data_IF_205379043098
#
_entry.id   IF_205379043098
#
_cell.length_a   1.000
_cell.length_b   1.000
_cell.length_c   1.000
_cell.angle_alpha   90.00
_cell.angle_beta   90.00
_cell.angle_gamma   90.00
#
_symmetry.space_group_name_H-M   'P 1'
#
loop_
_entity.id
_entity.type
_entity.pdbx_description
1 polymer ?
#
# COMPACT_ATOMS: atom_id res chain seq x y z
N UNK A 1 -40.48 33.39 -10.13
CA UNK A 1 -39.52 32.45 -9.83
C UNK A 1 -38.91 32.31 -8.86
N UNK A 2 -39.29 33.50 -7.69
CA UNK A 2 -39.08 34.01 -6.37
C UNK A 2 -39.24 32.27 -5.83
N UNK A 3 -39.71 31.65 -5.29
CA UNK A 3 -39.90 30.16 -4.41
C UNK A 3 -39.07 29.51 -4.83
N UNK A 4 -38.70 29.22 -5.65
CA UNK A 4 -37.38 28.55 -6.06
C UNK A 4 -36.26 28.78 -5.28
N UNK A 5 -36.17 29.91 -5.61
CA UNK A 5 -34.10 30.32 -4.53
C UNK A 5 -34.57 30.56 -3.13
N UNK A 6 -36.03 30.01 -2.65
CA UNK A 6 -36.31 30.05 -1.48
C UNK A 6 -36.66 28.49 -0.81
N UNK A 7 -36.75 27.48 -1.83
CA UNK A 7 -36.63 25.89 -1.53
C UNK A 7 -35.25 25.47 -1.50
N UNK A 8 -34.53 25.68 -2.58
CA UNK A 8 -33.25 25.62 -2.56
C UNK A 8 -32.23 25.13 -1.09
N UNK A 9 -31.96 26.21 -0.41
CA UNK A 9 -31.41 26.35 0.96
C UNK A 9 -31.92 25.46 1.79
N UNK A 10 -33.25 24.81 1.62
CA UNK A 10 -33.91 23.65 2.68
C UNK A 10 -33.24 22.24 2.07
N UNK A 11 -33.67 22.22 0.94
CA UNK A 11 -32.92 20.74 0.06
C UNK A 11 -31.78 21.11 0.24
N UNK A 12 -30.54 21.93 0.10
CA UNK A 12 -29.56 22.22 0.86
C UNK A 12 -28.89 21.28 2.31
N UNK A 13 -30.15 22.30 3.45
CA UNK A 13 -30.01 21.36 4.48
C UNK A 13 -30.50 19.90 5.15
N UNK A 14 -30.74 19.39 4.22
CA UNK A 14 -31.01 18.03 3.92
C UNK A 14 -30.07 17.16 3.77
N UNK A 15 -29.24 18.11 2.82
CA UNK A 15 -27.94 17.26 2.20
C UNK A 15 -27.04 17.21 3.21
N UNK A 16 -26.80 17.95 4.11
CA UNK A 16 -25.87 18.37 5.13
C UNK A 16 -24.96 17.22 5.58
N UNK A 17 -26.46 16.28 6.31
CA UNK A 17 -25.88 15.20 7.16
C UNK A 17 -25.18 14.11 6.11
N UNK A 18 -25.81 14.28 4.90
CA UNK A 18 -25.24 13.12 3.89
C UNK A 18 -23.90 13.48 3.68
N UNK A 19 -23.18 14.77 4.03
CA UNK A 19 -22.17 14.88 3.32
C UNK A 19 -21.16 14.83 4.52
N UNK A 20 -21.61 14.69 5.99
CA UNK A 20 -21.00 14.79 7.09
C UNK A 20 -20.24 13.26 7.38
N UNK A 21 -21.51 12.24 6.92
CA UNK A 21 -21.04 10.70 6.67
C UNK A 21 -20.18 10.71 5.38
N UNK A 22 -19.89 11.27 4.14
CA UNK A 22 -19.32 11.62 3.63
C UNK A 22 -17.29 11.80 4.50
N UNK A 23 -17.64 12.75 4.61
CA UNK A 23 -16.50 13.17 5.18
C UNK A 23 -15.99 11.94 6.47
N UNK A 24 -16.75 11.33 6.72
CA UNK A 24 -16.24 10.39 8.34
C UNK A 24 -15.44 9.24 7.22
N UNK A 25 -16.11 8.67 5.96
CA UNK A 25 -15.59 7.73 5.33
C UNK A 25 -14.03 8.20 5.38
N UNK A 26 -13.85 9.23 4.46
CA UNK A 26 -13.04 9.96 3.74
C UNK A 26 -11.99 9.85 4.59
N UNK A 27 -12.25 10.45 6.18
CA UNK A 27 -11.14 10.35 7.22
C UNK A 27 -10.52 9.18 7.61
N UNK A 28 -11.37 8.02 7.66
CA UNK A 28 -10.76 7.03 8.04
C UNK A 28 -10.22 6.36 6.99
N UNK A 29 -10.27 6.41 5.44
CA UNK A 29 -9.22 5.97 4.71
C UNK A 29 -7.72 6.50 4.42
N UNK A 30 -7.68 7.95 4.73
CA UNK A 30 -6.77 9.07 5.29
C UNK A 30 -5.83 8.49 6.17
N UNK A 31 -6.63 8.03 7.75
CA UNK A 31 -6.40 7.15 8.48
C UNK A 31 -5.13 6.02 8.24
N UNK A 32 -5.80 5.16 7.59
CA UNK A 32 -5.23 3.69 6.99
C UNK A 32 -4.06 3.87 6.12
N UNK A 33 -4.71 4.56 5.03
CA UNK A 33 -3.51 5.03 3.90
C UNK A 33 -2.22 5.50 4.76
N UNK A 34 -2.28 6.17 5.15
CA UNK A 34 -1.17 7.04 6.32
C UNK A 34 -0.02 5.76 6.47
N UNK A 35 -1.00 4.99 7.42
CA UNK A 35 -0.46 4.04 7.89
C UNK A 35 0.39 2.89 7.40
N UNK A 36 -0.44 2.54 6.09
CA UNK A 36 0.01 1.53 5.44
C UNK A 36 1.46 2.10 4.46
N UNK A 37 1.46 3.46 3.74
CA UNK A 37 2.24 4.43 3.69
C UNK A 37 3.78 4.62 4.58
N UNK A 38 3.76 4.30 6.04
CA UNK A 38 4.49 4.60 6.78
C UNK A 38 5.21 2.83 7.06
N UNK A 39 4.39 1.54 7.03
CA UNK A 39 4.55 0.07 7.46
C UNK A 39 4.87 -0.46 6.18
N UNK A 40 4.70 -0.21 5.22
CA UNK A 40 5.30 -1.10 3.87
C UNK A 40 6.84 -0.29 3.52
N UNK A 41 7.16 0.57 3.61
CA UNK A 41 8.56 1.01 3.37
C UNK A 41 9.57 -0.11 4.65
N UNK A 42 9.14 -0.30 5.90
CA UNK A 42 9.40 -0.87 7.14
C UNK A 42 9.57 -2.09 6.92
N UNK A 43 8.78 -2.69 5.89
CA UNK A 43 8.73 -4.18 5.45
C UNK A 43 9.64 -4.18 4.09
N UNK A 44 9.40 -3.01 3.35
CA UNK A 44 10.20 -3.80 2.37
C UNK A 44 12.15 -3.79 3.10
N UNK A 45 12.56 -2.81 4.32
CA UNK A 45 13.63 -2.70 4.49
C UNK A 45 14.03 -4.18 5.44
N UNK A 46 12.67 -4.66 5.88
CA UNK A 46 13.08 -6.05 6.70
C UNK A 46 13.06 -6.94 5.70
N UNK A 47 12.82 -6.64 4.72
CA UNK A 47 12.83 -8.18 3.78
C UNK A 47 14.14 -8.16 3.13
N UNK A 48 14.56 -6.80 2.93
CA UNK A 48 15.77 -6.81 2.55
C UNK A 48 16.97 -7.25 3.10
N UNK A 49 16.62 -6.79 4.70
CA UNK A 49 17.71 -7.33 5.48
C UNK A 49 17.88 -8.99 5.79
N UNK A 50 16.61 -9.50 5.88
CA UNK A 50 16.47 -11.03 5.75
C UNK A 50 17.36 -11.82 4.35
N UNK A 51 17.05 -10.80 3.13
CA UNK A 51 17.13 -11.86 2.18
C UNK A 51 18.75 -11.56 1.63
N UNK A 52 19.09 -10.43 2.52
CA UNK A 52 20.99 -10.26 2.65
C UNK A 52 21.64 -11.06 3.54
N UNK A 53 21.00 -10.73 4.69
CA UNK A 53 20.93 -12.11 5.57
C UNK A 53 21.37 -13.69 5.54
N UNK A 54 20.29 -14.20 4.25
CA UNK A 54 19.96 -15.65 3.85
C UNK A 54 21.32 -15.51 2.58
N UNK A 55 21.56 -14.42 2.51
CA UNK A 55 22.72 -14.52 1.08
C UNK A 55 24.10 -14.83 1.80
N UNK A 56 24.22 -14.30 2.82
CA UNK A 56 25.51 -14.33 3.54
C UNK A 56 25.67 -15.74 4.64
N UNK A 57 24.34 -15.50 4.59
CA UNK A 57 24.66 -17.18 5.44
C UNK A 57 24.85 -18.32 4.30
N UNK A 58 24.37 -18.34 3.13
CA UNK A 58 24.60 -19.27 1.93
C UNK A 58 26.03 -19.25 1.54
N UNK A 59 26.52 -17.93 1.63
CA UNK A 59 27.81 -17.86 1.19
C UNK A 59 29.19 -18.63 1.96
N UNK A 60 28.68 -18.51 3.14
CA UNK A 60 29.66 -18.23 4.68
C UNK A 60 29.27 -20.09 5.06
N UNK A 61 28.26 -20.80 4.34
CA UNK A 61 28.03 -21.90 4.80
C UNK A 61 29.26 -23.18 4.52
N UNK A 62 30.19 -22.73 3.40
CA UNK A 62 31.43 -23.80 3.19
C UNK A 62 30.39 -25.03 3.02
N UNK A 63 31.02 -26.01 3.34
CA UNK A 63 31.03 -27.81 3.16
C UNK A 63 29.44 -27.87 3.77
N UNK A 64 28.96 -27.19 5.13
CA UNK A 64 27.86 -27.22 5.88
C UNK A 64 26.53 -27.43 5.23
N UNK A 65 26.17 -28.30 4.66
CA UNK A 65 24.63 -28.88 4.14
C UNK A 65 23.56 -28.31 4.58
N UNK A 66 23.79 -27.99 5.79
CA UNK A 66 22.56 -27.20 7.09
C UNK A 66 22.54 -25.98 6.62
N UNK A 67 23.61 -25.42 6.69
CA UNK A 67 23.64 -23.93 6.90
C UNK A 67 23.18 -23.64 5.19
N UNK A 68 24.03 -24.32 4.05
CA UNK A 68 23.71 -23.92 2.59
C UNK A 68 21.81 -24.01 2.49
N UNK A 69 21.04 -25.29 3.32
CA UNK A 69 19.96 -25.42 2.89
C UNK A 69 18.54 -24.26 3.95
N UNK A 70 19.66 -23.67 4.99
CA UNK A 70 18.96 -22.35 5.81
C UNK A 70 19.35 -21.33 5.14
N UNK A 71 20.52 -21.30 4.05
CA UNK A 71 20.57 -19.96 3.71
C UNK A 71 19.78 -19.43 2.19
N UNK A 72 19.41 -20.50 1.81
CA UNK A 72 18.99 -20.78 0.78
C UNK A 72 17.21 -20.29 1.32
N UNK A 73 16.80 -21.46 2.00
CA UNK A 73 15.54 -20.78 2.11
C UNK A 73 15.28 -19.51 2.88
N UNK A 74 16.17 -18.50 3.63
CA UNK A 74 16.26 -17.07 3.80
C UNK A 74 16.10 -16.42 2.24
N UNK A 75 16.75 -16.58 1.42
CA UNK A 75 16.89 -15.84 0.41
C UNK A 75 15.88 -15.83 -0.50
N UNK A 76 15.41 -16.98 -0.44
CA UNK A 76 13.90 -17.46 -1.57
C UNK A 76 12.57 -16.99 -0.68
N UNK A 77 12.13 -16.77 0.41
CA UNK A 77 11.18 -16.31 1.46
C UNK A 77 12.05 -14.83 1.42
N UNK A 78 13.17 -14.21 1.57
CA UNK A 78 13.32 -13.10 1.34
C UNK A 78 12.95 -12.46 0.18
N UNK A 79 13.41 -13.07 -0.69
CA UNK A 79 13.08 -12.50 -2.55
C UNK A 79 11.46 -12.94 -2.78
N UNK A 80 10.69 -14.17 -2.14
CA UNK A 80 9.24 -13.67 -2.58
C UNK A 80 8.61 -13.03 -1.94
N UNK A 81 8.77 -12.26 -0.86
CA UNK A 81 8.09 -11.30 0.02
C UNK A 81 8.65 -10.19 -1.05
N UNK A 82 9.71 -9.89 -0.99
CA UNK A 82 9.64 -8.71 -2.00
C UNK A 82 9.54 -8.35 -2.92
N UNK A 83 9.41 -9.44 -3.84
CA UNK A 83 8.84 -9.64 -5.28
C UNK A 83 7.51 -9.31 -5.08
N UNK A 84 6.14 -10.31 -4.14
CA UNK A 84 4.99 -9.99 -4.15
C UNK A 84 5.04 -8.27 -3.85
N UNK A 85 5.71 -7.81 -3.04
CA UNK A 85 5.35 -6.38 -2.46
C UNK A 85 5.69 -5.63 -3.70
N UNK A 86 6.62 -5.74 -4.80
CA UNK A 86 6.97 -5.07 -6.13
C UNK A 86 5.83 -5.51 -7.35
N UNK A 87 5.26 -6.62 -7.13
CA UNK A 87 4.30 -7.01 -8.13
C UNK A 87 3.00 -5.97 -8.09
N UNK A 88 2.30 -6.38 -6.59
CA UNK A 88 1.12 -5.60 -6.59
C UNK A 88 1.18 -4.25 -6.54
N UNK A 89 2.20 -3.48 -6.66
CA UNK A 89 2.15 -2.12 -7.18
C UNK A 89 2.49 -2.05 -8.37
N UNK A 90 3.16 -2.83 -9.58
CA UNK A 90 3.23 -2.84 -10.47
C UNK A 90 1.89 -3.41 -11.44
N UNK A 91 0.93 -3.93 -10.91
CA UNK A 91 -0.10 -4.57 -11.44
C UNK A 91 -1.24 -3.19 -11.00
N UNK A 92 -1.22 -2.31 -9.56
CA UNK A 92 -2.23 -1.60 -9.31
C UNK A 92 -1.70 -0.09 -10.24
N UNK A 93 -0.62 -0.04 -10.01
CA UNK A 93 0.15 1.25 -11.52
C UNK A 93 -0.43 1.07 -12.99
N UNK A 94 -0.40 -0.30 -13.47
CA UNK A 94 -1.10 -0.50 -14.81
C UNK A 94 -2.58 -0.40 -15.12
N UNK A 95 -3.23 -0.96 -13.58
CA UNK A 95 -5.06 -1.26 -13.69
C UNK A 95 -5.08 0.69 -13.67
N UNK A 96 -4.25 1.40 -12.70
CA UNK A 96 -4.85 3.07 -12.45
C UNK A 96 -4.40 4.01 -13.70
N UNK A 97 -3.05 3.24 -14.62
CA UNK A 97 -2.82 3.85 -15.95
C UNK A 97 -3.59 3.88 -17.09
N UNK A 98 -4.36 2.70 -16.95
CA UNK A 98 -4.88 1.72 -18.28
C UNK A 98 -6.81 2.24 -18.05
N UNK A 99 -7.50 2.53 -16.64
CA UNK A 99 -8.49 2.98 -16.52
C UNK A 99 -8.83 4.19 -16.22
N UNK A 100 -7.93 4.87 -16.20
CA UNK A 100 -7.40 6.40 -16.12
C UNK A 100 -7.97 6.74 -14.52
N UNK A 101 -8.35 5.64 -13.67
CA UNK A 101 -8.53 5.56 -12.12
C UNK A 101 -7.49 5.89 -11.31
N UNK A 102 -6.77 7.73 -11.58
CA UNK A 102 -5.71 7.73 -11.01
C UNK A 102 -5.61 8.82 -9.53
N UNK A 103 -7.01 8.60 -8.85
CA UNK A 103 -6.96 10.08 -7.87
C UNK A 103 -5.95 10.15 -6.88
N UNK A 104 -6.16 11.72 -6.33
CA UNK A 104 -5.24 11.63 -5.31
C UNK A 104 -4.62 11.09 -4.20
N UNK A 105 -5.39 9.75 -3.80
CA UNK A 105 -5.75 9.11 -2.61
C UNK A 105 -5.62 7.75 -3.10
N UNK A 106 -4.85 7.10 -4.04
CA UNK A 106 -4.19 5.77 -4.61
C UNK A 106 -3.14 6.22 -4.06
N UNK A 107 -2.40 5.17 -3.57
CA UNK A 107 -0.86 5.62 -3.41
C UNK A 107 -0.28 4.89 -4.59
N UNK A 108 0.65 5.73 -5.29
CA UNK A 108 1.12 5.53 -6.64
C UNK A 108 2.59 4.65 -6.65
N UNK A 109 3.12 4.57 -5.43
CA UNK A 109 4.21 4.04 -5.44
C UNK A 109 4.18 3.17 -4.30
N UNK A 110 5.13 2.26 -4.00
CA UNK A 110 5.51 1.49 -2.89
C UNK A 110 5.57 1.73 -1.34
N UNK A 111 4.86 2.16 -0.98
CA UNK A 111 4.64 2.98 0.68
C UNK A 111 5.10 4.50 0.68
N UNK A 112 5.00 4.65 -0.79
CA UNK A 112 5.26 6.21 -0.69
C UNK A 112 6.81 6.68 -0.74
N UNK A 113 7.47 5.70 -1.52
CA UNK A 113 9.00 6.26 -1.55
C UNK A 113 8.66 5.55 -3.28
#
# INVERSE_FOLDING_TARGET
MTKFKKALPYLASGLLPLMAFAQTADTVLVRVDRILQQVIPILLLIGTIVFLWGVITYLTAGPDEEKQKYGKYLIIYGLVGLFAMVAIWGIVRVLTQTFGVGGQRIPRDIGGI
#
